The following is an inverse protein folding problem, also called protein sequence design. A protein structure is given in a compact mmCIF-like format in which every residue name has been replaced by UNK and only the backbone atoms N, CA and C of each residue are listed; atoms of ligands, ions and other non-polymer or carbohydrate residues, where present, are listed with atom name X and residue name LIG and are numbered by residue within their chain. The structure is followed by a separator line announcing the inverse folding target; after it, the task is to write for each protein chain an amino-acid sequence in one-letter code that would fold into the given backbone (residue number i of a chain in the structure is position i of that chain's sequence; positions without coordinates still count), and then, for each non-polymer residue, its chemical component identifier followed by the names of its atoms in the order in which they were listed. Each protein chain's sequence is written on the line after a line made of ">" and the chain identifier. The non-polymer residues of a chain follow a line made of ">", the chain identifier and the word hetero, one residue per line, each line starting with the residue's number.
data_IF_775054443621
#
_entry.id   IF_775054443621
#
_cell.length_a   1.000
_cell.length_b   1.000
_cell.length_c   1.000
_cell.angle_alpha   90.00
_cell.angle_beta   90.00
_cell.angle_gamma   90.00
#
_symmetry.space_group_name_H-M   'P 1'
#
loop_
_entity.id
_entity.type
_entity.pdbx_description
1 polymer ?
#
# COMPACT_ATOMS: atom_id res chain seq x y z
N UNK A 1 39.47 -51.25 62.52
CA UNK A 1 39.74 -50.18 61.72
C UNK A 1 38.46 -50.50 60.73
N UNK A 2 37.08 -49.55 61.10
CA UNK A 2 36.03 -49.63 60.87
C UNK A 2 35.77 -48.33 59.01
N UNK A 3 35.64 -49.36 57.97
CA UNK A 3 35.90 -48.89 56.82
C UNK A 3 34.26 -47.92 56.98
N UNK A 4 34.46 -46.03 56.41
CA UNK A 4 32.93 -45.74 56.00
C UNK A 4 32.26 -45.83 55.12
N UNK A 5 30.76 -46.21 54.69
CA UNK A 5 30.57 -46.22 53.86
C UNK A 5 29.72 -44.78 53.49
N UNK A 6 30.21 -44.30 52.29
CA UNK A 6 29.17 -42.95 52.33
C UNK A 6 28.37 -43.12 51.21
N UNK A 7 26.88 -43.20 51.73
CA UNK A 7 26.16 -43.48 50.99
C UNK A 7 25.42 -41.66 49.88
N UNK A 8 25.52 -41.80 48.97
CA UNK A 8 25.27 -40.86 48.00
C UNK A 8 23.46 -40.98 47.57
N UNK A 9 22.89 -40.11 48.40
CA UNK A 9 21.17 -39.72 48.08
C UNK A 9 21.02 -39.19 46.62
N UNK A 10 20.55 -39.74 45.44
CA UNK A 10 20.25 -39.54 44.49
C UNK A 10 19.08 -38.58 44.45
N UNK A 11 18.94 -37.19 45.04
CA UNK A 11 17.24 -36.49 44.76
C UNK A 11 17.49 -36.44 43.11
N UNK A 12 16.05 -37.00 42.62
CA UNK A 12 15.27 -36.66 41.39
C UNK A 12 14.34 -35.33 41.64
N UNK A 13 14.66 -34.59 40.87
CA UNK A 13 14.36 -33.31 40.66
C UNK A 13 13.25 -33.41 39.42
N UNK A 14 11.97 -33.98 39.77
CA UNK A 14 10.45 -33.70 38.78
C UNK A 14 10.79 -32.66 38.55
N UNK A 15 11.16 -32.43 37.04
CA UNK A 15 11.38 -31.07 36.10
C UNK A 15 9.62 -30.89 35.79
N UNK A 16 8.50 -30.20 36.12
CA UNK A 16 7.15 -30.08 35.34
C UNK A 16 7.26 -30.10 34.19
N UNK A 17 7.18 -30.85 33.25
CA UNK A 17 6.88 -30.65 31.41
C UNK A 17 5.38 -29.35 31.92
N UNK A 18 6.07 -27.62 31.20
CA UNK A 18 5.33 -26.62 31.24
C UNK A 18 4.80 -26.92 30.04
N UNK A 19 3.86 -27.75 29.35
CA UNK A 19 2.85 -27.53 28.06
C UNK A 19 2.64 -26.01 28.27
N UNK A 20 3.84 -24.97 27.48
CA UNK A 20 4.16 -23.92 26.56
C UNK A 20 3.42 -23.67 25.46
N UNK A 21 1.91 -23.60 25.38
CA UNK A 21 1.57 -23.41 24.14
C UNK A 21 2.32 -22.10 23.71
N UNK A 22 3.16 -22.17 22.85
CA UNK A 22 3.71 -21.09 22.11
C UNK A 22 2.49 -20.19 21.25
N UNK A 23 2.46 -19.39 22.21
CA UNK A 23 1.80 -18.53 21.40
C UNK A 23 2.74 -17.67 20.01
N UNK A 24 2.71 -18.82 18.94
CA UNK A 24 2.92 -18.12 17.63
C UNK A 24 2.60 -16.53 17.68
N UNK A 25 3.97 -15.79 17.95
CA UNK A 25 3.94 -14.18 18.03
C UNK A 25 3.32 -13.72 16.08
N UNK A 26 1.63 -13.33 16.51
CA UNK A 26 1.14 -13.22 14.75
C UNK A 26 2.41 -12.15 14.23
N UNK A 27 2.97 -12.50 13.54
CA UNK A 27 3.89 -11.51 12.45
C UNK A 27 2.86 -10.52 11.57
N UNK A 28 3.20 -9.01 11.91
CA UNK A 28 2.34 -8.28 10.80
C UNK A 28 3.32 -8.55 9.78
N UNK A 29 1.93 -7.97 8.01
CA UNK A 29 3.05 -7.49 7.20
C UNK A 29 2.34 -6.49 6.52
N UNK A 30 2.91 -5.60 5.56
CA UNK A 30 2.63 -4.47 5.37
C UNK A 30 1.76 -4.59 3.72
N UNK A 31 0.42 -4.28 3.65
CA UNK A 31 -0.32 -3.76 2.41
C UNK A 31 -0.26 -2.35 2.25
N UNK A 32 -0.53 -2.34 1.03
CA UNK A 32 -1.02 -1.33 0.44
C UNK A 32 -2.64 -0.98 0.16
N UNK A 33 -3.23 0.19 0.57
CA UNK A 33 -4.45 0.03 0.16
C UNK A 33 -4.95 1.39 -0.92
N UNK A 34 -6.20 1.85 -0.80
CA UNK A 34 -6.77 3.35 -1.19
C UNK A 34 -7.95 3.95 -0.56
N UNK A 35 -7.68 4.76 0.33
CA UNK A 35 -8.63 5.38 0.71
C UNK A 35 -8.82 6.68 0.14
N UNK A 36 -10.55 7.16 0.65
CA UNK A 36 -10.62 8.36 -0.17
C UNK A 36 -10.23 9.31 0.85
N UNK A 37 -9.70 10.51 0.42
CA UNK A 37 -9.38 11.69 0.97
C UNK A 37 -9.58 12.67 0.14
N UNK A 38 -11.01 13.51 1.09
CA UNK A 38 -11.59 14.73 0.22
C UNK A 38 -12.48 14.43 -1.13
N UNK A 39 -12.98 13.22 -1.40
CA UNK A 39 -13.35 12.68 -2.18
C UNK A 39 -12.81 12.09 -3.28
N UNK A 40 -11.10 11.96 -3.04
CA UNK A 40 -10.22 11.53 -3.80
C UNK A 40 -9.31 9.80 -3.63
N UNK A 41 -9.34 8.71 -4.28
CA UNK A 41 -8.36 8.12 -3.96
C UNK A 41 -6.45 8.44 -3.55
N UNK A 42 -6.10 8.09 -2.02
CA UNK A 42 -4.94 8.21 -2.26
C UNK A 42 -4.56 6.95 -1.85
N UNK A 43 -3.16 6.78 -2.10
CA UNK A 43 -2.51 5.31 -1.70
C UNK A 43 -2.17 5.20 -0.41
N UNK A 44 -2.28 4.42 0.72
CA UNK A 44 -2.33 4.42 2.32
C UNK A 44 -1.42 2.91 2.48
N UNK A 45 -0.43 2.90 3.26
CA UNK A 45 0.02 1.93 3.32
C UNK A 45 -0.45 1.43 5.24
N UNK A 46 -0.85 0.08 5.01
CA UNK A 46 -1.47 -0.12 6.25
C UNK A 46 -0.76 -1.75 7.22
N UNK A 47 -0.31 -1.80 8.10
CA UNK A 47 -0.04 -3.19 8.47
C UNK A 47 -1.07 -4.15 9.18
N UNK A 48 -0.61 -5.22 8.59
CA UNK A 48 -1.80 -6.38 9.08
C UNK A 48 -1.35 -7.41 9.36
N UNK A 49 -2.55 -8.52 10.11
CA UNK A 49 -1.60 -10.29 10.09
C UNK A 49 -1.26 -10.61 9.57
N UNK A 50 -0.17 -11.19 8.95
CA UNK A 50 0.97 -12.13 8.28
C UNK A 50 -0.28 -13.37 8.34
N UNK A 51 -1.17 -13.91 8.93
CA UNK A 51 -1.75 -14.70 8.83
C UNK A 51 -3.17 -14.96 7.86
N UNK A 52 -3.33 -13.62 7.30
CA UNK A 52 -4.66 -13.71 6.29
C UNK A 52 -3.85 -13.55 5.10
N UNK A 53 -5.11 -14.11 4.41
CA UNK A 53 -4.50 -14.05 3.03
C UNK A 53 -4.67 -12.43 2.06
N UNK A 54 -3.78 -12.60 1.73
CA UNK A 54 -3.89 -10.70 1.08
C UNK A 54 -4.25 -10.30 0.47
N UNK A 55 -5.96 -10.80 0.15
CA UNK A 55 -6.59 -9.78 -0.33
C UNK A 55 -7.75 -10.02 0.98
N UNK A 56 -8.07 -10.85 1.61
CA UNK A 56 -8.77 -10.69 2.93
C UNK A 56 -7.58 -9.56 3.94
N UNK A 57 -6.52 -9.47 3.78
CA UNK A 57 -5.44 -8.60 4.58
C UNK A 57 -5.86 -6.99 4.28
N UNK A 58 -5.76 -6.96 3.10
CA UNK A 58 -6.00 -5.40 2.51
C UNK A 58 -7.28 -5.19 2.26
N UNK A 59 -8.57 -5.53 2.70
CA UNK A 59 -9.88 -5.50 2.84
C UNK A 59 -9.95 -5.10 4.36
N UNK A 60 -9.32 -5.78 5.66
CA UNK A 60 -9.22 -5.73 7.11
C UNK A 60 -9.00 -4.74 6.86
N UNK A 61 -7.46 -3.95 6.46
CA UNK A 61 -7.06 -2.84 6.38
C UNK A 61 -7.90 -1.47 6.19
N UNK A 62 -9.05 -1.79 5.03
CA UNK A 62 -10.04 -1.09 4.70
C UNK A 62 -10.95 -1.26 5.80
N UNK A 63 -10.88 -1.75 7.03
CA UNK A 63 -11.88 -2.05 7.63
C UNK A 63 -12.88 -3.30 7.36
N UNK A 64 -13.14 -3.76 6.15
CA UNK A 64 -13.84 -4.49 5.98
C UNK A 64 -13.53 -6.42 6.49
N UNK A 65 -14.15 -6.21 7.28
CA UNK A 65 -13.77 -7.76 7.73
C UNK A 65 -15.26 -8.82 7.22
N UNK A 66 -14.42 -9.30 5.70
CA UNK A 66 -15.65 -9.90 5.27
C UNK A 66 -14.69 -11.08 3.76
N UNK A 67 -15.21 -11.84 3.51
CA UNK A 67 -14.93 -12.97 3.06
C UNK A 67 -14.75 -12.25 1.63
N UNK A 68 -13.49 -12.91 0.98
CA UNK A 68 -12.94 -12.43 -0.11
C UNK A 68 -13.10 -14.00 -1.27
N UNK A 69 -13.28 -14.52 -2.24
CA UNK A 69 -12.90 -15.35 -2.84
C UNK A 69 -11.94 -14.92 -4.36
N UNK A 70 -10.59 -15.31 -4.74
CA UNK A 70 -10.36 -15.07 -6.02
C UNK A 70 -10.49 -15.94 -6.80
N UNK A 71 -10.98 -15.85 -7.69
CA UNK A 71 -11.04 -16.97 -9.27
C UNK A 71 -11.07 -16.33 -10.57
N UNK A 72 -10.55 -16.87 -11.04
CA UNK A 72 -10.24 -16.59 -12.90
C UNK A 72 -9.91 -14.92 -12.97
N UNK A 73 -8.99 -14.42 -11.90
CA UNK A 73 -8.88 -12.80 -11.91
C UNK A 73 -9.81 -11.80 -11.71
N UNK A 74 -11.07 -12.73 -10.65
CA UNK A 74 -12.16 -11.60 -10.26
C UNK A 74 -11.95 -12.10 -8.81
N UNK A 75 -11.91 -10.69 -7.41
CA UNK A 75 -12.51 -11.02 -6.68
C UNK A 75 -13.75 -10.81 -5.85
N UNK A 76 -14.40 -12.05 -5.15
CA UNK A 76 -15.37 -11.92 -4.88
C UNK A 76 -15.89 -11.69 -3.75
N UNK A 77 -16.11 -10.44 -3.52
CA UNK A 77 -16.32 -10.08 -2.07
C UNK A 77 -17.82 -10.43 -1.10
N UNK A 78 -17.56 -10.84 -0.41
CA UNK A 78 -18.93 -11.35 0.31
C UNK A 78 -19.78 -10.25 1.25
N UNK A 79 -20.35 -8.89 0.57
CA UNK A 79 -20.89 -7.82 1.04
C UNK A 79 -21.82 -7.29 -0.13
N UNK A 80 -23.28 -7.30 0.86
CA UNK A 80 -24.57 -6.71 0.06
C UNK A 80 -24.65 -5.87 -0.28
N UNK A 81 -23.96 -4.63 0.53
CA UNK A 81 -24.32 -3.55 0.27
C UNK A 81 -23.11 -2.30 0.81
N UNK A 82 -22.52 -1.45 0.39
CA UNK A 82 -21.67 -0.42 0.21
C UNK A 82 -21.46 0.46 -0.30
N UNK A 83 -21.37 1.68 0.00
CA UNK A 83 -21.47 3.32 -0.32
C UNK A 83 -20.54 3.10 -2.06
N UNK A 84 -20.58 4.08 -2.68
CA UNK A 84 -19.95 4.01 -3.70
C UNK A 84 -18.62 4.31 -3.74
N UNK A 85 -18.70 5.25 -3.09
CA UNK A 85 -17.09 5.85 -2.54
C UNK A 85 -16.17 4.22 -1.88
N UNK A 86 -16.83 3.72 -0.93
CA UNK A 86 -15.86 2.26 -0.52
C UNK A 86 -16.09 1.48 -1.55
N UNK A 87 -17.10 1.72 -2.52
CA UNK A 87 -16.69 0.63 -3.45
C UNK A 87 -15.87 0.88 -4.52
N UNK A 88 -15.60 2.00 -4.76
CA UNK A 88 -13.62 2.73 -5.02
C UNK A 88 -12.55 2.57 -4.55
N UNK A 89 -12.74 2.88 -3.16
CA UNK A 89 -11.50 2.23 -2.28
C UNK A 89 -11.35 0.56 -2.59
N UNK A 90 -12.55 -0.42 -2.18
CA UNK A 90 -12.29 -1.81 -2.26
C UNK A 90 -11.89 -2.24 -3.90
N UNK A 91 -12.69 -1.95 -5.15
CA UNK A 91 -11.75 -2.22 -6.59
C UNK A 91 -10.57 -1.76 -6.86
N UNK A 92 -9.87 -0.26 -6.30
CA UNK A 92 -8.51 0.08 -6.56
C UNK A 92 -7.50 -0.59 -5.55
N UNK A 93 -7.90 -1.45 -4.33
CA UNK A 93 -7.11 -1.86 -3.52
C UNK A 93 -7.10 -3.50 -3.63
N UNK A 94 -7.98 -4.03 -4.57
CA UNK A 94 -7.80 -5.50 -4.89
C UNK A 94 -7.21 -5.39 -6.43
N UNK A 95 -7.49 -4.62 -7.12
CA UNK A 95 -6.54 -4.55 -8.27
C UNK A 95 -5.70 -4.12 -8.66
N UNK A 96 -4.83 -3.82 -7.42
CA UNK A 96 -3.47 -3.81 -7.50
C UNK A 96 -3.16 -4.78 -7.04
N UNK A 97 -3.11 -6.09 -6.52
CA UNK A 97 -3.05 -7.56 -6.35
C UNK A 97 -2.48 -8.38 -7.95
N UNK A 98 -1.89 -8.08 -8.69
CA UNK A 98 -1.86 -9.36 -9.64
C UNK A 98 -2.60 -10.46 -10.34
N UNK A 99 -3.00 -11.05 -9.47
CA UNK A 99 -4.25 -11.95 -9.51
C UNK A 99 -5.45 -11.27 -9.60
N UNK A 100 -5.52 -10.47 -9.47
CA UNK A 100 -7.47 -9.66 -9.12
C UNK A 100 -7.23 -8.40 -10.37
N UNK A 101 -7.99 -8.70 -11.87
CA UNK A 101 -8.63 -7.70 -12.39
C UNK A 101 -9.49 -7.04 -12.14
N UNK A 102 -10.87 -7.69 -12.09
CA UNK A 102 -12.11 -7.45 -11.66
C UNK A 102 -12.72 -7.82 -10.20
N UNK A 103 -13.44 -6.89 -9.50
CA UNK A 103 -14.21 -6.94 -8.42
C UNK A 103 -15.25 -7.44 -8.28
N UNK A 104 -16.27 -8.57 -7.91
CA UNK A 104 -17.67 -8.45 -7.86
C UNK A 104 -17.89 -7.91 -5.97
N UNK A 105 -18.59 -6.61 -5.91
CA UNK A 105 -18.90 -6.41 -4.59
C UNK A 105 -20.09 -5.50 -4.46
N UNK A 106 -21.30 -5.57 -3.71
CA UNK A 106 -22.38 -5.22 -3.06
C UNK A 106 -23.43 -5.24 -4.64
N UNK A 107 -23.69 -6.27 -4.68
CA UNK A 107 -24.25 -6.58 -6.30
C UNK A 107 -24.08 -6.11 -6.92
N UNK A 108 -22.27 -5.43 -7.58
CA UNK A 108 -21.90 -5.18 -8.62
C UNK A 108 -20.70 -6.25 -9.07
N UNK A 109 -21.41 -6.05 -10.55
CA UNK A 109 -20.32 -7.49 -11.04
C UNK A 109 -18.97 -7.12 -12.09
N UNK A 110 -17.88 -7.59 -12.12
CA UNK A 110 -17.13 -6.91 -13.00
C UNK A 110 -16.29 -5.87 -12.86
N UNK A 111 -16.53 -5.25 -11.59
CA UNK A 111 -16.20 -3.56 -11.67
C UNK A 111 -14.43 -4.08 -12.06
N UNK A 112 -14.16 -2.67 -12.42
CA UNK A 112 -12.63 -2.46 -12.55
C UNK A 112 -12.19 -1.05 -12.22
N UNK A 113 -11.06 -0.91 -12.84
CA UNK A 113 -10.90 0.88 -12.48
C UNK A 113 -11.28 1.80 -13.02
N UNK A 114 -11.69 1.02 -14.46
CA UNK A 114 -12.59 2.76 -15.38
C UNK A 114 -13.48 2.82 -14.36
N UNK A 115 -14.56 1.97 -14.04
CA UNK A 115 -15.98 1.75 -13.43
C UNK A 115 -16.14 2.86 -12.07
N UNK A 116 -14.80 3.29 -11.22
CA UNK A 116 -14.83 4.29 -10.12
C UNK A 116 -13.88 5.32 -10.86
N UNK A 117 -13.46 5.64 -12.16
CA UNK A 117 -12.99 6.75 -12.34
C UNK A 117 -13.14 8.00 -11.36
N UNK A 118 -14.20 8.44 -11.23
CA UNK A 118 -14.63 9.51 -11.15
C UNK A 118 -13.99 9.68 -9.81
N UNK A 119 -13.81 8.63 -8.67
CA UNK A 119 -12.77 9.12 -7.95
C UNK A 119 -11.05 8.88 -7.63
N UNK A 120 -10.75 9.23 -9.04
CA UNK A 120 -9.47 8.83 -9.13
C UNK A 120 -9.08 10.38 -9.60
N UNK A 121 -7.88 10.72 -8.50
CA UNK A 121 -7.59 11.97 -9.12
C UNK A 121 -6.90 12.37 -10.36
N UNK A 122 -6.78 13.54 -11.12
CA UNK A 122 -6.26 13.23 -12.15
C UNK A 122 -4.41 13.12 -12.16
N UNK A 123 -3.62 13.28 -11.31
CA UNK A 123 -2.83 12.31 -10.66
C UNK A 123 -3.01 11.66 -9.26
N UNK A 124 -2.49 10.35 -9.59
CA UNK A 124 -2.53 9.29 -8.45
C UNK A 124 -0.93 9.05 -8.36
N UNK A 125 -0.56 9.08 -7.44
CA UNK A 125 0.70 8.03 -7.07
C UNK A 125 0.47 7.01 -6.45
N UNK A 126 0.35 5.84 -6.71
CA UNK A 126 0.26 4.81 -6.27
C UNK A 126 1.43 3.56 -5.52
N UNK A 127 2.66 4.01 -5.89
CA UNK A 127 3.96 3.69 -4.78
C UNK A 127 4.93 5.01 -5.07
N UNK A 128 5.85 5.78 -3.95
CA UNK A 128 5.27 4.71 -2.80
C UNK A 128 3.87 5.15 -2.20
N UNK A 129 3.52 4.53 -1.38
CA UNK A 129 2.49 5.14 -0.34
C UNK A 129 2.14 5.83 0.45
N UNK A 130 1.18 6.46 1.22
CA UNK A 130 2.15 7.49 2.05
C UNK A 130 2.68 6.88 3.66
N UNK A 131 3.37 7.47 4.10
CA UNK A 131 4.14 6.72 4.83
C UNK A 131 5.43 5.82 4.69
N UNK A 132 5.29 5.49 3.78
CA UNK A 132 6.19 4.20 3.51
C UNK A 132 7.96 4.28 3.56
N UNK A 133 8.59 3.38 4.01
CA UNK A 133 9.94 3.38 3.94
C UNK A 133 10.53 3.20 2.31
N UNK A 134 11.16 4.16 2.34
CA UNK A 134 12.02 3.81 1.04
C UNK A 134 13.74 3.85 0.68
N UNK A 135 14.02 3.05 0.30
CA UNK A 135 15.52 3.24 -0.15
C UNK A 135 15.75 4.72 -0.66
N UNK A 136 17.07 4.84 -0.58
CA UNK A 136 17.69 6.03 -1.20
C UNK A 136 17.54 6.25 -2.63
N UNK A 137 17.59 5.05 -3.52
CA UNK A 137 16.84 5.21 -4.98
C UNK A 137 16.18 4.74 -4.71
N UNK A 138 15.11 4.91 -5.12
CA UNK A 138 13.49 4.23 -5.40
C UNK A 138 12.56 4.27 -6.62
N UNK A 139 11.76 4.04 -7.08
CA UNK A 139 10.79 4.23 -8.31
C UNK A 139 9.30 4.77 -7.44
N UNK A 140 8.90 5.91 -8.51
CA UNK A 140 7.79 6.36 -8.58
C UNK A 140 7.03 5.78 -9.07
N UNK A 141 5.90 5.47 -9.18
CA UNK A 141 4.61 4.99 -10.34
C UNK A 141 3.56 5.56 -9.87
N UNK A 142 2.61 5.33 -10.34
CA UNK A 142 1.01 5.88 -10.68
C UNK A 142 0.34 5.78 -11.76
N UNK A 143 -0.62 6.45 -12.02
CA UNK A 143 -1.58 6.74 -12.84
C UNK A 143 -1.89 8.24 -12.92
N UNK A 144 -1.90 8.78 -14.51
CA UNK A 144 -2.12 10.38 -14.78
C UNK A 144 -2.96 10.38 -15.95
N UNK A 145 -4.03 11.66 -15.53
CA UNK A 145 -5.17 11.82 -17.07
C UNK A 145 -5.04 13.50 -16.63
N UNK A 146 -3.41 13.66 -17.75
CA UNK A 146 -3.53 15.00 -17.71
C UNK A 146 -3.07 15.56 -18.78
N UNK A 147 -3.28 16.93 -19.54
CA UNK A 147 -2.72 17.41 -20.83
C UNK A 147 -1.58 16.91 -21.15
N UNK A 148 -0.91 16.50 -22.81
CA UNK A 148 -0.14 16.28 -22.81
C UNK A 148 0.37 15.32 -22.45
N UNK A 149 -0.01 14.00 -21.35
CA UNK A 149 0.64 13.11 -20.96
C UNK A 149 1.73 13.46 -19.88
N UNK A 150 1.99 14.87 -19.42
CA UNK A 150 3.29 15.40 -18.99
C UNK A 150 3.05 15.74 -17.60
N UNK A 151 3.83 15.12 -16.84
CA UNK A 151 3.71 15.19 -15.12
C UNK A 151 5.36 15.90 -14.92
N UNK A 152 5.49 16.70 -13.65
CA UNK A 152 6.41 16.63 -12.80
C UNK A 152 6.42 15.97 -11.59
N UNK A 153 7.45 15.31 -11.84
CA UNK A 153 7.61 14.30 -10.21
C UNK A 153 9.18 14.90 -9.08
N UNK A 154 8.63 15.17 -8.81
CA UNK A 154 10.05 15.89 -7.20
C UNK A 154 10.21 14.77 -6.16
N UNK A 155 11.22 15.42 -5.32
CA UNK A 155 11.46 14.58 -3.72
C UNK A 155 11.64 16.06 -3.30
N UNK A 156 11.31 16.34 -2.41
CA UNK A 156 11.41 17.04 -1.45
C UNK A 156 11.43 16.86 -0.13
N UNK A 157 12.42 17.79 0.99
CA UNK A 157 12.63 17.43 2.54
C UNK A 157 12.46 18.90 3.32
N UNK A 158 11.33 19.11 3.59
CA UNK A 158 10.34 20.59 4.18
C UNK A 158 10.22 21.30 2.79
N UNK A 159 10.79 22.28 2.34
CA UNK A 159 10.47 23.27 1.25
C UNK A 159 11.65 22.78 0.46
N UNK A 160 13.15 21.90 0.50
CA UNK A 160 13.66 22.20 -0.29
C UNK A 160 13.45 20.76 -1.04
N UNK A 161 14.13 21.37 -2.45
CA UNK A 161 13.90 20.63 -3.68
C UNK A 161 15.30 19.68 -3.57
N UNK A 162 14.62 18.16 -3.51
CA UNK A 162 16.11 17.34 -3.35
C UNK A 162 16.36 16.61 -4.93
N UNK A 163 15.16 16.32 -5.65
CA UNK A 163 15.39 15.58 -7.07
C UNK A 163 14.13 16.43 -7.94
N UNK A 164 14.02 16.58 -9.06
CA UNK A 164 12.95 16.71 -10.29
C UNK A 164 12.84 16.08 -11.50
N UNK A 165 11.98 15.31 -11.89
CA UNK A 165 12.01 14.73 -12.86
C UNK A 165 10.80 14.86 -14.26
N UNK A 166 10.75 15.29 -15.03
CA UNK A 166 9.78 15.75 -15.94
C UNK A 166 9.03 13.94 -16.36
N UNK A 167 8.20 13.77 -16.45
CA UNK A 167 7.69 12.35 -17.01
C UNK A 167 6.55 12.15 -17.48
N UNK A 168 6.45 11.57 -18.63
CA UNK A 168 5.66 11.35 -19.84
C UNK A 168 4.67 10.03 -19.30
N UNK A 169 3.60 10.04 -19.25
CA UNK A 169 2.71 8.61 -18.88
C UNK A 169 2.00 8.19 -20.17
N UNK A 170 1.69 7.11 -20.58
CA UNK A 170 1.12 6.05 -21.06
C UNK A 170 0.32 6.94 -22.11
N UNK A 171 -0.32 7.59 -21.62
CA UNK A 171 -1.51 8.21 -22.06
C UNK A 171 -1.95 9.83 -21.54
N UNK A 172 -2.47 10.62 -22.19
CA UNK A 172 -2.82 12.05 -21.49
C UNK A 172 -4.00 11.80 -21.89
N UNK A 173 -5.01 12.99 -20.71
CA UNK A 173 -6.30 13.64 -21.18
C UNK A 173 -7.20 13.42 -22.28
N UNK A 174 -8.62 12.89 -22.32
CA UNK A 174 -8.71 12.67 -21.18
C UNK A 174 -8.90 11.16 -20.95
N UNK A 175 -7.93 9.97 -21.55
CA UNK A 175 -7.29 9.40 -21.50
C UNK A 175 -6.54 9.10 -19.75
N UNK A 176 -6.42 7.60 -19.42
CA UNK A 176 -5.42 7.42 -18.09
C UNK A 176 -4.11 7.20 -18.51
N UNK A 177 -3.25 7.49 -18.35
CA UNK A 177 -1.72 6.58 -18.25
C UNK A 177 -1.15 6.12 -17.47
N UNK A 178 -0.53 5.19 -17.08
CA UNK A 178 0.70 4.90 -16.33
C UNK A 178 2.12 5.76 -16.67
N UNK A 179 2.52 6.24 -15.75
CA UNK A 179 3.65 6.57 -15.57
C UNK A 179 4.77 5.85 -14.27
N UNK A 180 5.98 6.02 -14.85
CA UNK A 180 7.02 5.56 -14.09
C UNK A 180 8.08 6.47 -13.59
N UNK A 181 9.19 6.90 -12.07
CA UNK A 181 10.49 7.56 -12.80
C UNK A 181 10.73 7.01 -10.90
N UNK A 182 12.59 7.19 -11.55
CA UNK A 182 13.33 7.12 -10.31
C UNK A 182 13.70 8.37 -9.51
N UNK A 183 13.75 8.32 -8.43
CA UNK A 183 14.18 9.46 -7.42
C UNK A 183 14.62 8.99 -6.89
N UNK A 184 16.13 9.76 -6.57
CA UNK A 184 17.47 9.49 -5.43
C UNK A 184 17.10 10.50 -4.43
N UNK A 185 17.99 10.46 -2.73
CA UNK A 185 18.46 11.33 -2.16
C UNK A 185 19.72 10.79 -1.72
N UNK A 186 20.33 11.74 -1.58
CA UNK A 186 21.71 11.77 -1.09
C UNK A 186 21.53 11.32 0.79
N UNK A 187 20.71 11.40 1.62
CA UNK A 187 21.01 11.21 2.87
C UNK A 187 19.22 10.74 3.52
N UNK A 188 19.29 10.06 4.08
CA UNK A 188 17.86 9.72 4.64
C UNK A 188 16.88 10.38 5.90
N UNK A 189 15.80 10.21 5.82
CA UNK A 189 14.88 10.92 6.69
C UNK A 189 14.09 11.23 5.80
N UNK A 190 12.66 11.85 6.97
CA UNK A 190 11.53 12.03 6.20
C UNK A 190 11.52 13.17 4.86
N UNK A 191 10.67 12.92 3.72
CA UNK A 191 10.70 13.79 2.83
C UNK A 191 9.17 13.23 2.06
N UNK A 192 9.09 14.18 1.11
CA UNK A 192 7.37 14.04 0.59
C UNK A 192 8.04 14.15 -1.21
N UNK A 193 7.62 13.24 -1.81
CA UNK A 193 6.59 12.76 -2.96
C UNK A 193 5.98 13.83 -3.50
N UNK A 194 6.38 14.75 -4.53
CA UNK A 194 5.23 15.63 -4.69
C UNK A 194 5.39 15.38 -6.67
N UNK A 195 3.95 15.08 -7.15
CA UNK A 195 3.31 14.99 -8.32
C UNK A 195 2.54 16.07 -8.80
N UNK A 196 2.72 17.11 -10.09
CA UNK A 196 1.83 17.64 -10.62
C UNK A 196 2.13 18.26 -11.55
N UNK A 197 0.92 18.29 -12.52
CA UNK A 197 0.77 19.00 -14.07
C UNK A 197 1.41 20.67 -14.27
N UNK A 198 2.50 20.70 -14.97
CA UNK A 198 2.54 22.08 -14.86
C UNK A 198 1.23 22.70 -15.76
N UNK A 199 0.69 23.78 -15.16
CA UNK A 199 -0.31 24.98 -15.91
C UNK A 199 0.45 25.22 -17.64
N UNK A 200 -0.22 24.90 -18.59
CA UNK A 200 -0.21 25.13 -20.20
C UNK A 200 0.00 26.73 -19.79
N UNK A 201 -0.17 27.72 -19.16
CA UNK A 201 -0.32 29.39 -19.85
C UNK A 201 1.38 30.00 -19.16
N UNK A 202 1.18 29.33 -17.59
CA UNK A 202 2.67 29.85 -16.63
C UNK A 202 3.70 28.80 -16.40
N UNK A 203 2.94 27.53 -16.20
CA UNK A 203 3.97 26.23 -15.75
C UNK A 203 3.82 25.65 -14.36
N UNK A 204 2.61 26.94 -13.38
CA UNK A 204 1.84 26.98 -12.31
C UNK A 204 1.58 25.36 -12.15
N UNK A 205 2.08 24.41 -10.71
CA UNK A 205 1.57 23.35 -10.57
C UNK A 205 0.25 23.25 -10.35
N UNK A 206 -0.58 22.37 -11.43
CA UNK A 206 -1.57 21.49 -11.37
C UNK A 206 -2.02 20.38 -10.83
N UNK A 207 -3.16 20.06 -10.40
CA UNK A 207 -3.56 18.72 -9.98
C UNK A 207 -2.27 17.90 -8.96
N UNK A 208 -2.19 18.54 -7.67
CA UNK A 208 -0.80 18.69 -7.16
C UNK A 208 -1.27 17.37 -5.78
N UNK A 209 -0.29 16.33 -6.05
CA UNK A 209 -0.65 15.14 -5.13
C UNK A 209 0.65 15.35 -4.39
N UNK A 210 0.51 15.42 -2.97
CA UNK A 210 2.02 14.85 -1.98
C UNK A 210 1.71 13.50 -1.26
N UNK A 211 2.88 12.62 -1.03
CA UNK A 211 2.91 11.21 -0.67
C UNK A 211 4.46 11.84 0.49
N UNK A 212 4.05 11.77 1.70
CA UNK A 212 5.14 11.45 2.94
C UNK A 212 5.94 10.07 2.89
N UNK A 213 6.80 10.59 2.93
CA UNK A 213 7.67 8.72 2.97
C UNK A 213 9.09 9.26 3.67
N UNK A 214 9.57 8.38 3.74
CA UNK A 214 10.85 8.23 4.95
C UNK A 214 12.16 7.66 3.75
N UNK A 215 12.66 8.46 3.83
CA UNK A 215 14.15 7.75 3.12
C UNK A 215 15.55 7.03 4.20
N UNK A 216 15.15 5.93 3.30
CA UNK A 216 16.36 4.84 4.20
C UNK A 216 17.64 5.58 4.02
N UNK A 217 18.60 5.66 5.28
CA UNK A 217 20.01 5.79 4.91
C UNK A 217 20.84 5.25 4.26
#
# INVERSE_FOLDING_TARGET
>A
MPRLALALALAAVAVPAGCGGGQRAEGTTTVTVFRLQHGALHAERAEVPAARSTPAAALGALGLDVPVKVSDGTAHVGMADLAAGRVAEVVYTLTRLSAVRKVDVAGRRALTRADVAAYVPPILIESPADGQQVPSTFTVRGTASVFEATLVVELRRGGTLLERRTVTATNGAPARGDFATVLSAAAGGPATVVAYAPGAADGSPQHLQRVPVTVLG
#
